data_IF_883466925375
#
_entry.id   IF_883466925375
#
_cell.length_a   1.000
_cell.length_b   1.000
_cell.length_c   1.000
_cell.angle_alpha   90.00
_cell.angle_beta   90.00
_cell.angle_gamma   90.00
#
_symmetry.space_group_name_H-M   'P 1'
#
loop_
_entity.id
_entity.type
_entity.pdbx_description
1 polymer ?
#
# COMPACT_ATOMS: atom_id res chain seq x y z
N UNK A 1 -1.95 -0.98 -3.08
CA UNK A 1 -2.84 -0.22 -2.54
C UNK A 1 -4.82 -1.24 -3.02
N UNK A 2 -5.24 -0.96 -1.85
CA UNK A 2 -6.86 -1.31 -2.72
C UNK A 2 -7.49 -0.39 -3.53
N UNK A 3 -8.05 -0.68 -4.97
CA UNK A 3 -7.97 0.24 -5.61
C UNK A 3 -10.17 0.28 -5.64
N UNK A 4 -10.18 0.63 -4.41
CA UNK A 4 -11.57 0.47 -4.40
C UNK A 4 -12.08 2.02 -3.46
N UNK A 5 -13.53 2.17 -3.71
CA UNK A 5 -13.75 3.83 -3.16
C UNK A 5 -13.71 3.44 -1.46
N UNK A 6 -13.31 2.50 -1.08
CA UNK A 6 -12.75 2.62 0.53
C UNK A 6 -11.68 3.46 0.68
N UNK A 7 -11.49 3.64 2.12
CA UNK A 7 -11.03 4.98 2.39
C UNK A 7 -9.24 4.70 1.91
N UNK A 8 -8.98 3.35 2.71
CA UNK A 8 -7.50 3.46 2.17
C UNK A 8 -7.34 3.42 1.14
N UNK A 9 -7.92 2.88 -0.11
CA UNK A 9 -7.71 3.60 -1.37
C UNK A 9 -7.77 5.13 -2.30
N UNK A 10 -9.00 5.68 -1.65
CA UNK A 10 -8.94 7.01 -1.73
C UNK A 10 -7.35 7.74 -1.07
N UNK A 11 -7.43 7.41 0.21
CA UNK A 11 -5.72 8.16 1.05
C UNK A 11 -4.76 7.94 0.01
N UNK A 12 -4.63 6.29 -0.46
CA UNK A 12 -3.58 6.05 -1.10
C UNK A 12 -3.12 7.13 -2.40
N UNK A 13 -4.32 6.93 -3.64
CA UNK A 13 -4.25 7.72 -4.72
C UNK A 13 -4.61 9.03 -4.74
N UNK A 14 -4.91 9.56 -3.49
CA UNK A 14 -4.40 11.24 -3.26
C UNK A 14 -2.76 11.56 -2.59
N UNK A 15 -2.60 10.86 -2.04
CA UNK A 15 -1.80 10.60 -1.21
C UNK A 15 -0.40 10.84 -2.60
N UNK A 16 -0.14 9.48 -3.46
CA UNK A 16 0.24 9.77 -4.95
C UNK A 16 0.11 11.04 -5.75
N UNK A 17 -0.65 11.34 -5.96
CA UNK A 17 -1.42 12.59 -6.96
C UNK A 17 -0.56 13.95 -6.15
N UNK A 18 -0.62 14.07 -4.54
CA UNK A 18 0.08 15.05 -4.02
C UNK A 18 1.65 15.18 -4.19
N UNK A 19 1.70 14.07 -3.86
CA UNK A 19 3.69 13.82 -4.06
C UNK A 19 4.02 13.94 -5.77
N UNK A 20 3.18 13.78 -6.61
CA UNK A 20 3.55 13.87 -7.63
C UNK A 20 3.80 15.28 -8.83
N UNK A 21 2.60 16.27 -7.67
CA UNK A 21 2.68 17.68 -7.79
C UNK A 21 3.85 18.20 -7.11
N UNK A 22 4.60 17.41 -6.21
CA UNK A 22 5.91 17.84 -5.68
C UNK A 22 6.91 17.72 -6.57
N UNK A 23 6.68 16.47 -7.77
CA UNK A 23 7.90 16.41 -8.72
C UNK A 23 8.55 14.81 -8.46
N UNK A 24 7.54 13.87 -7.72
CA UNK A 24 8.02 13.10 -7.55
C UNK A 24 7.67 12.02 -8.48
N UNK A 25 8.10 10.98 -9.03
CA UNK A 25 7.45 10.06 -9.64
C UNK A 25 6.87 8.70 -9.22
N UNK A 26 5.23 8.57 -9.22
CA UNK A 26 5.15 7.74 -8.56
C UNK A 26 4.41 6.58 -9.16
N UNK A 27 4.53 5.30 -9.06
CA UNK A 27 4.15 3.95 -9.58
C UNK A 27 2.97 3.28 -8.66
N UNK A 28 2.05 3.32 -9.47
CA UNK A 28 0.54 2.40 -8.57
C UNK A 28 0.82 1.12 -9.01
N UNK A 29 1.26 -0.03 -8.43
CA UNK A 29 1.22 -1.30 -8.63
C UNK A 29 -0.31 -2.16 -8.15
N UNK A 30 -1.38 -2.68 -8.62
CA UNK A 30 -2.38 -3.16 -7.33
C UNK A 30 -3.11 -3.96 -9.08
N UNK A 31 -3.90 -4.56 -8.73
CA UNK A 31 -5.09 -5.68 -9.67
C UNK A 31 -5.93 -4.62 -10.50
N UNK A 32 -5.96 -3.49 -10.03
CA UNK A 32 -6.93 -2.49 -10.85
C UNK A 32 -6.86 -1.48 -10.44
N UNK A 33 -7.15 -0.69 -11.64
CA UNK A 33 -6.70 1.17 -11.61
C UNK A 33 -7.20 1.79 -10.34
N UNK A 34 -6.08 2.31 -9.61
CA UNK A 34 -6.82 2.96 -8.36
C UNK A 34 -7.77 4.26 -8.83
N UNK A 35 -8.88 3.97 -7.94
CA UNK A 35 -10.05 5.18 -8.33
C UNK A 35 -9.49 6.39 -7.99
N UNK A 36 -10.21 7.29 -8.17
CA UNK A 36 -9.70 8.91 -8.78
C UNK A 36 -8.59 9.27 -9.87
N UNK A 37 -7.85 8.47 -10.29
CA UNK A 37 -6.76 8.48 -11.14
C UNK A 37 -7.40 8.55 -12.72
N UNK A 38 -7.88 9.40 -12.23
CA UNK A 38 -8.67 9.40 -13.69
C UNK A 38 -7.59 9.93 -15.01
N UNK A 39 -6.66 10.74 -14.85
CA UNK A 39 -5.56 10.98 -15.55
C UNK A 39 -4.15 10.92 -15.10
N UNK A 40 -3.90 9.96 -16.06
CA UNK A 40 -2.31 9.49 -15.99
C UNK A 40 -1.61 11.12 -16.13
N UNK A 41 -0.86 11.62 -15.01
CA UNK A 41 0.30 12.54 -15.72
C UNK A 41 1.50 11.80 -15.86
N UNK A 42 2.16 12.80 -16.41
CA UNK A 42 3.69 12.44 -16.85
C UNK A 42 3.95 12.07 -15.70
N UNK A 43 3.92 11.98 -14.71
CA UNK A 43 4.65 11.35 -13.35
C UNK A 43 3.69 10.71 -12.32
N UNK A 44 2.89 9.93 -13.06
CA UNK A 44 1.91 8.82 -12.63
C UNK A 44 2.12 7.87 -13.89
N UNK A 45 2.53 6.89 -13.14
CA UNK A 45 2.60 5.44 -13.87
C UNK A 45 1.58 4.22 -12.74
N UNK A 46 0.38 3.41 -13.58
CA UNK A 46 -0.80 2.39 -13.61
C UNK A 46 0.48 0.89 -13.65
N UNK A 47 0.53 -0.02 -12.97
CA UNK A 47 0.83 -1.18 -13.08
C UNK A 47 0.03 -2.36 -12.62
N UNK A 48 -0.21 -3.33 -13.80
CA UNK A 48 -1.32 -3.98 -13.04
C UNK A 48 -0.69 -5.36 -12.53
N UNK A 49 -1.19 -5.64 -11.86
CA UNK A 49 -0.79 -6.99 -11.40
C UNK A 49 -2.19 -8.15 -11.87
N UNK A 50 -1.63 -8.96 -12.70
CA UNK A 50 -2.79 -9.97 -13.19
C UNK A 50 -2.64 -11.56 -12.81
N UNK A 51 -2.82 -11.91 -11.76
CA UNK A 51 -3.19 -13.35 -11.76
C UNK A 51 -3.97 -14.64 -12.48
N UNK A 52 -3.18 -15.02 -13.07
CA UNK A 52 -3.67 -16.17 -14.21
C UNK A 52 -4.25 -17.01 -13.72
N UNK A 53 -5.29 -17.51 -14.16
CA UNK A 53 -5.97 -18.97 -13.65
C UNK A 53 -5.51 -19.67 -13.97
N UNK A 54 -4.99 -20.65 -13.09
CA UNK A 54 -3.92 -22.27 -13.08
C UNK A 54 -4.95 -23.27 -12.17
N UNK A 55 -5.26 -24.12 -13.19
CA UNK A 55 -6.14 -25.19 -12.59
C UNK A 55 -5.76 -26.14 -11.42
N UNK A 56 -4.28 -25.85 -11.04
CA UNK A 56 -4.04 -26.37 -9.45
C UNK A 56 -3.93 -25.67 -8.55
N UNK A 57 -4.21 -24.56 -8.73
CA UNK A 57 -4.50 -23.45 -7.31
C UNK A 57 -5.93 -22.64 -7.22
N UNK A 58 -6.54 -23.72 -6.16
CA UNK A 58 -7.49 -23.66 -5.87
C UNK A 58 -7.79 -22.05 -5.20
N UNK A 59 -7.29 -21.34 -4.63
CA UNK A 59 -6.87 -19.98 -4.66
C UNK A 59 -6.27 -18.86 -5.35
N UNK A 60 -6.17 -18.10 -5.75
CA UNK A 60 -5.84 -17.51 -6.91
C UNK A 60 -4.22 -16.87 -5.95
N UNK A 61 -3.36 -16.93 -5.92
CA UNK A 61 -1.85 -16.38 -5.25
C UNK A 61 -1.78 -14.81 -5.68
N UNK A 62 -2.10 -13.77 -5.18
CA UNK A 62 -1.96 -12.82 -5.55
C UNK A 62 -0.85 -12.16 -4.80
N UNK A 63 -0.63 -12.77 -3.93
CA UNK A 63 0.69 -11.96 -2.68
C UNK A 63 1.71 -12.33 -3.82
N UNK A 64 2.05 -13.64 -4.26
CA UNK A 64 2.96 -14.25 -5.16
C UNK A 64 2.84 -13.16 -6.48
N UNK A 65 1.76 -12.98 -7.11
CA UNK A 65 1.94 -12.23 -8.43
C UNK A 65 2.19 -10.75 -8.20
N UNK A 66 2.06 -10.31 -6.85
CA UNK A 66 1.92 -8.59 -6.05
C UNK A 66 3.69 -8.49 -6.12
N UNK A 67 3.83 -9.77 -5.34
CA UNK A 67 5.84 -9.51 -5.19
C UNK A 67 6.28 -9.28 -6.44
N UNK A 68 6.07 -10.27 -7.31
CA UNK A 68 7.05 -10.73 -8.53
C UNK A 68 6.79 -9.59 -9.43
N UNK A 69 5.38 -8.72 -9.30
CA UNK A 69 5.46 -7.45 -10.36
C UNK A 69 6.17 -6.39 -9.83
N UNK A 70 6.23 -6.38 -8.60
CA UNK A 70 7.14 -5.25 -7.28
C UNK A 70 8.68 -5.42 -8.22
N UNK A 71 9.36 -6.61 -8.21
CA UNK A 71 10.13 -6.54 -8.64
C UNK A 71 10.61 -5.99 -10.28
N UNK A 72 9.53 -6.39 -10.63
CA UNK A 72 9.88 -5.62 -12.07
C UNK A 72 9.89 -4.43 -12.12
N UNK A 73 8.69 -3.95 -11.80
CA UNK A 73 8.36 -2.46 -11.30
C UNK A 73 10.10 -2.09 -10.59
N UNK A 74 10.53 -2.70 -9.72
CA UNK A 74 11.53 -2.08 -9.34
C UNK A 74 12.93 -2.12 -10.27
N UNK A 75 12.86 -2.56 -10.70
CA UNK A 75 14.58 -3.05 -11.45
C UNK A 75 14.27 -2.37 -12.84
N UNK A 76 12.81 -1.81 -13.65
CA UNK A 76 12.92 -1.53 -15.08
C UNK A 76 12.58 0.29 -14.31
N UNK A 77 12.71 0.80 -12.98
CA UNK A 77 12.49 2.01 -12.81
C UNK A 77 12.83 3.14 -11.89
N UNK A 78 13.63 2.23 -11.24
CA UNK A 78 14.69 2.88 -10.23
C UNK A 78 14.25 3.27 -9.10
N UNK A 79 13.24 2.65 -8.67
CA UNK A 79 12.54 3.12 -7.53
C UNK A 79 13.12 3.45 -6.31
N UNK A 80 12.96 4.50 -5.74
CA UNK A 80 13.69 4.55 -4.55
C UNK A 80 12.94 4.37 -2.67
N UNK A 81 11.73 4.17 -3.08
CA UNK A 81 11.64 3.42 -2.00
C UNK A 81 9.47 2.86 -2.04
N UNK A 82 9.23 1.93 -1.54
CA UNK A 82 8.49 0.77 -1.61
C UNK A 82 7.43 1.78 -0.55
N UNK A 83 6.30 2.41 -0.77
CA UNK A 83 5.45 2.51 0.16
C UNK A 83 4.02 1.69 -0.18
N UNK A 84 3.25 0.79 0.75
CA UNK A 84 2.34 -0.11 1.19
C UNK A 84 1.47 0.10 2.06
N UNK A 85 0.26 -0.13 1.47
CA UNK A 85 -1.00 0.23 2.50
C UNK A 85 -1.39 -0.92 2.76
N UNK A 86 -1.63 -1.40 4.27
CA UNK A 86 -2.17 -2.88 5.31
C UNK A 86 -0.76 -3.40 5.06
N UNK A 87 -0.82 -4.50 6.16
CA UNK A 87 0.01 -5.17 7.11
C UNK A 87 0.24 -6.71 5.63
N UNK A 88 -1.08 -6.89 5.77
CA UNK A 88 -1.58 -8.05 4.49
C UNK A 88 -2.46 -7.60 3.48
N UNK A 89 -2.37 -8.09 2.44
CA UNK A 89 -1.24 -8.94 2.08
C UNK A 89 -0.09 -8.02 1.26
N UNK A 90 -0.13 -6.67 1.45
CA UNK A 90 0.54 -5.90 0.71
C UNK A 90 1.82 -5.94 1.40
N UNK A 91 2.64 -5.30 2.81
CA UNK A 91 3.52 -5.36 3.27
C UNK A 91 4.41 -6.92 3.58
N UNK A 92 3.48 -8.14 3.38
CA UNK A 92 3.83 -9.03 3.15
C UNK A 92 4.44 -9.36 1.68
N UNK A 93 3.51 -9.18 0.79
CA UNK A 93 4.47 -9.16 -0.71
C UNK A 93 5.42 -8.30 -1.34
N UNK A 94 5.54 -7.13 -0.26
CA UNK A 94 6.65 -6.21 -0.46
C UNK A 94 7.71 -6.88 0.62
N UNK A 95 7.78 -7.55 1.47
CA UNK A 95 9.36 -8.21 2.01
C UNK A 95 9.07 -9.26 1.13
N UNK A 96 8.77 -10.17 0.88
CA UNK A 96 8.92 -11.41 -0.38
C UNK A 96 9.65 -10.40 -1.68
N UNK A 97 9.45 -9.20 -2.17
CA UNK A 97 9.86 -8.24 -3.22
C UNK A 97 11.51 -7.55 -2.68
N UNK A 98 11.11 -7.47 -2.04
CA UNK A 98 12.65 -7.05 -1.19
C UNK A 98 13.19 -7.88 -1.28
N UNK A 99 13.20 -9.36 -0.69
CA UNK A 99 14.17 -10.69 -0.49
C UNK A 99 14.76 -11.01 -1.71
N UNK A 100 13.60 -10.72 -3.09
CA UNK A 100 14.08 -11.10 -4.24
C UNK A 100 15.14 -10.13 -4.71
N UNK A 101 15.07 -8.50 -4.28
CA UNK A 101 15.91 -8.16 -5.17
C UNK A 101 16.70 -7.61 -4.23
N UNK A 102 17.40 -8.58 -3.29
CA UNK A 102 18.45 -8.16 -2.61
C UNK A 102 18.82 -9.39 -2.94
N UNK A 103 18.53 -10.36 -3.81
CA UNK A 103 19.67 -11.22 -4.50
C UNK A 103 20.03 -10.85 -5.55
N UNK A 104 19.96 -9.89 -6.27
CA UNK A 104 20.44 -8.92 -7.45
C UNK A 104 21.07 -7.77 -6.63
N UNK A 105 21.29 -7.27 -5.56
CA UNK A 105 22.25 -6.57 -4.90
C UNK A 105 20.97 -5.40 -5.05
N UNK A 106 19.75 -5.35 -4.71
CA UNK A 106 18.83 -4.23 -4.82
C UNK A 106 18.56 -3.69 -3.41
N UNK A 107 18.59 -2.65 -2.86
CA UNK A 107 17.99 -2.53 -1.83
C UNK A 107 17.15 -1.17 -1.84
N UNK A 108 15.82 -1.98 -0.99
CA UNK A 108 14.62 -1.60 -1.43
C UNK A 108 14.18 -0.94 0.06
N UNK A 109 14.09 0.43 0.85
CA UNK A 109 13.37 0.77 1.90
C UNK A 109 11.40 0.62 1.62
N UNK A 110 10.99 -0.14 2.56
CA UNK A 110 9.60 0.11 2.41
C UNK A 110 9.00 0.55 3.85
N UNK A 111 7.87 1.54 3.34
CA UNK A 111 7.21 1.94 4.42
C UNK A 111 5.89 1.13 4.53
N UNK A 112 5.36 0.72 5.44
CA UNK A 112 3.67 0.42 5.58
C UNK A 112 2.96 1.13 6.83
N UNK A 113 1.82 1.53 5.50
CA UNK A 113 0.84 2.24 6.55
C UNK A 113 -0.17 1.39 7.22
N UNK A 114 -0.69 1.22 8.36
CA UNK A 114 -1.78 0.63 8.75
C UNK A 114 -3.45 1.57 8.68
N UNK A 115 -4.58 0.58 8.24
CA UNK A 115 -5.66 1.61 8.13
C UNK A 115 -6.64 0.90 9.37
N UNK A 116 -6.39 0.01 9.71
CA UNK A 116 -7.42 -0.75 10.83
C UNK A 116 -7.84 -1.96 10.53
N UNK A 117 -8.47 -2.02 8.87
CA UNK A 117 -9.21 -3.31 9.05
C UNK A 117 -8.15 -4.25 8.67
N UNK A 118 -6.93 -3.97 8.41
CA UNK A 118 -5.95 -5.28 8.49
C UNK A 118 -5.20 -5.60 10.01
N UNK A 119 -5.46 -4.58 10.85
CA UNK A 119 -5.52 -4.90 12.64
C UNK A 119 -6.73 -5.36 13.17
N UNK A 120 -7.41 -4.60 13.51
CA UNK A 120 -8.73 -4.61 13.90
C UNK A 120 -9.50 -5.96 13.71
N UNK A 121 -10.02 -6.12 12.41
CA UNK A 121 -10.91 -7.37 11.80
C UNK A 121 -9.79 -8.56 11.30
N UNK A 122 -9.41 -8.55 9.97
CA UNK A 122 -8.79 -9.36 9.60
C UNK A 122 -7.42 -10.11 10.18
N UNK A 123 -6.62 -8.91 10.78
CA UNK A 123 -5.47 -9.10 11.13
C UNK A 123 -5.57 -9.62 12.64
N UNK A 124 -7.00 -9.72 13.08
CA UNK A 124 -6.58 -10.23 14.80
C UNK A 124 -7.13 -11.80 14.58
N UNK A 125 -7.66 -12.21 13.24
CA UNK A 125 -7.69 -13.60 13.29
C UNK A 125 -6.23 -14.60 13.45
N UNK A 126 -6.52 -15.35 13.95
CA UNK A 126 -5.63 -16.57 14.63
C UNK A 126 -4.87 -16.92 13.69
N UNK A 127 -5.34 -16.88 12.77
CA UNK A 127 -4.73 -17.77 11.17
C UNK A 127 -3.59 -16.67 10.57
N UNK A 128 -4.11 -15.21 10.63
CA UNK A 128 -3.35 -14.41 10.00
C UNK A 128 -2.68 -13.16 11.03
N UNK A 129 -2.92 -13.45 12.29
CA UNK A 129 -1.91 -12.54 13.32
C UNK A 129 -0.44 -13.24 13.34
N UNK A 130 0.22 -14.34 13.04
CA UNK A 130 1.43 -14.45 12.80
C UNK A 130 2.05 -13.45 11.57
N UNK A 131 1.28 -13.56 10.44
CA UNK A 131 1.92 -13.08 9.01
C UNK A 131 1.71 -11.54 9.06
N UNK A 132 0.44 -10.76 9.63
CA UNK A 132 0.82 -9.34 10.18
C UNK A 132 1.75 -8.53 10.93
N UNK A 133 2.00 -9.57 12.35
CA UNK A 133 3.32 -9.33 13.33
C UNK A 133 4.07 -9.84 12.40
N UNK A 134 4.60 -10.60 11.69
CA UNK A 134 5.82 -10.26 10.91
C UNK A 134 6.09 -9.19 9.68
N UNK A 135 4.80 -8.95 8.64
CA UNK A 135 5.19 -7.89 7.90
C UNK A 135 5.55 -6.55 8.55
N UNK A 136 4.45 -6.40 9.35
CA UNK A 136 5.09 -4.88 10.47
C UNK A 136 6.38 -5.09 11.11
N UNK A 137 6.83 -6.03 11.85
CA UNK A 137 8.16 -5.97 11.67
C UNK A 137 9.32 -5.96 11.28
N UNK A 138 8.86 -6.16 9.92
CA UNK A 138 9.97 -6.32 9.05
C UNK A 138 9.77 -5.20 7.91
N UNK A 139 8.83 -4.43 7.95
CA UNK A 139 9.03 -2.79 7.14
C UNK A 139 10.10 -2.12 8.11
N UNK A 140 10.36 -1.15 7.24
CA UNK A 140 11.55 -0.16 7.78
C UNK A 140 10.77 1.17 8.48
N UNK A 141 9.87 1.53 8.34
CA UNK A 141 8.86 2.36 8.41
C UNK A 141 7.58 2.11 8.55
N UNK A 142 7.10 2.31 10.01
CA UNK A 142 5.25 2.16 10.25
C UNK A 142 4.80 2.95 10.68
N UNK A 143 3.63 3.14 9.82
CA UNK A 143 2.28 4.86 9.67
C UNK A 143 1.30 3.92 10.42
N UNK A 144 0.55 4.75 11.28
CA UNK A 144 -0.89 4.26 11.47
C UNK A 144 -1.49 5.82 11.30
N UNK A 145 -2.88 5.70 10.66
CA UNK A 145 -3.71 7.13 10.35
C UNK A 145 -4.07 7.32 11.97
N UNK A 146 -4.43 6.94 12.96
CA UNK A 146 -4.86 7.14 14.05
C UNK A 146 -3.79 7.30 15.22
N UNK A 147 -3.80 7.25 16.65
CA UNK A 147 -3.52 7.36 18.03
C UNK A 147 -4.14 6.06 18.47
N UNK A 148 -5.72 5.64 18.00
CA UNK A 148 -6.29 4.75 18.40
C UNK A 148 -6.22 3.45 17.62
N UNK A 149 -5.69 3.67 16.28
CA UNK A 149 -4.89 2.32 15.92
C UNK A 149 -3.76 1.69 16.25
N UNK A 150 -2.97 2.96 16.67
CA UNK A 150 -1.57 2.63 17.23
C UNK A 150 -1.56 1.80 17.94
N UNK A 151 -2.58 2.12 19.31
CA UNK A 151 -2.53 1.66 20.61
C UNK A 151 -3.08 0.27 20.29
N UNK A 152 -4.12 0.22 19.71
CA UNK A 152 -4.79 -1.02 19.39
C UNK A 152 -3.76 -2.21 18.99
N UNK A 153 -3.18 -1.81 17.54
CA UNK A 153 -1.95 -2.16 17.29
C UNK A 153 -0.71 -2.90 17.85
N UNK A 154 -0.67 -1.80 19.06
CA UNK A 154 0.47 -2.48 20.16
C UNK A 154 -0.37 -3.05 21.24
N UNK A 155 -1.31 -3.32 20.90
CA UNK A 155 -2.41 -4.22 22.07
C UNK A 155 -2.05 -5.50 21.67
N UNK A 156 -2.49 -5.79 20.37
CA UNK A 156 -2.88 -7.02 19.73
C UNK A 156 -1.95 -7.72 19.21
N UNK A 157 -0.84 -7.46 18.40
CA UNK A 157 0.54 -7.82 18.14
C UNK A 157 1.76 -7.44 19.28
N UNK A 158 2.56 -7.84 18.92
CA UNK A 158 4.22 -7.99 19.51
C UNK A 158 4.76 -7.04 18.43
N UNK A 159 4.72 -6.02 18.35
CA UNK A 159 5.41 -5.21 17.33
C UNK A 159 6.99 -4.60 18.17
N UNK A 160 7.93 -4.57 17.64
CA UNK A 160 8.82 -4.19 17.86
C UNK A 160 9.47 -2.91 17.19
N UNK A 161 8.75 -2.20 16.57
CA UNK A 161 9.19 -0.99 15.91
C UNK A 161 8.18 0.50 16.60
N UNK A 162 8.61 1.46 16.22
CA UNK A 162 7.89 2.82 16.59
C UNK A 162 7.16 2.95 15.57
N UNK A 163 5.60 2.73 15.91
CA UNK A 163 4.56 3.17 14.91
C UNK A 163 4.60 5.02 15.10
N UNK A 164 4.99 5.49 13.75
CA UNK A 164 4.73 6.94 13.87
C UNK A 164 3.14 7.33 13.50
N UNK A 165 2.26 8.17 14.43
CA UNK A 165 1.18 8.65 13.31
C UNK A 165 1.04 9.57 12.57
N UNK A 166 0.39 9.34 11.68
CA UNK A 166 0.20 10.15 10.12
C UNK A 166 -1.29 10.27 9.88
N UNK A 167 -1.96 11.12 10.50
CA UNK A 167 -3.99 11.26 9.97
C UNK A 167 -3.67 11.26 8.47
N UNK A 168 -4.75 10.71 7.94
CA UNK A 168 -5.35 11.25 6.52
C UNK A 168 -5.69 12.83 6.27
N UNK A 169 -5.32 12.94 5.26
CA UNK A 169 -5.56 13.78 4.80
C UNK A 169 -6.33 14.46 4.18
N UNK A 170 -7.28 15.54 3.80
CA UNK A 170 -8.36 16.01 2.18
C UNK A 170 -8.15 17.27 1.65
N UNK A 171 -7.85 17.13 0.79
CA UNK A 171 -7.41 18.41 -0.12
C UNK A 171 -8.79 18.93 -0.48
N UNK A 172 -8.87 20.14 0.60
CA UNK A 172 -9.91 21.59 0.29
C UNK A 172 -9.70 21.96 -0.66
N UNK A 173 -8.94 22.16 -1.33
CA UNK A 173 -8.88 22.87 -2.90
C UNK A 173 -9.86 22.07 -3.90
N UNK A 174 -9.53 20.51 -3.77
CA UNK A 174 -10.20 19.86 -4.36
C UNK A 174 -12.16 19.67 -4.41
N UNK A 175 -12.22 19.69 -2.75
CA UNK A 175 -13.77 20.50 -2.47
C UNK A 175 -14.50 21.30 -3.01
N UNK A 176 -14.03 22.17 -2.90
CA UNK A 176 -14.21 23.58 -2.97
C UNK A 176 -14.78 23.62 -4.81
N UNK A 177 -13.92 22.85 -5.51
CA UNK A 177 -14.50 22.93 -7.07
C UNK A 177 -15.45 22.36 -7.30
N UNK A 178 -15.67 20.90 -6.38
CA UNK A 178 -17.09 20.18 -6.88
C UNK A 178 -18.42 20.67 -6.36
N UNK A 179 -18.44 21.65 -5.46
CA UNK A 179 -19.09 22.37 -5.12
C UNK A 179 -19.60 23.59 -5.63
N UNK A 180 -18.79 24.17 -6.92
CA UNK A 180 -19.24 25.15 -7.67
C UNK A 180 -19.81 24.10 -9.27
N UNK A 181 -19.59 23.28 -9.36
CA UNK A 181 -20.01 22.11 -10.54
C UNK A 181 -21.11 21.42 -10.34
N UNK A 182 -21.62 21.71 -8.56
CA UNK A 182 -23.20 21.12 -8.55
C UNK A 182 -24.21 21.98 -8.02
N UNK A 183 -23.71 23.44 -8.45
CA UNK A 183 -24.48 24.66 -8.71
C UNK A 183 -24.58 25.29 -9.71
N UNK A 184 -24.32 24.61 -11.06
CA UNK A 184 -24.57 24.71 -12.47
C UNK A 184 -25.65 24.07 -13.13
#
# INVERSE_FOLDING_TARGET
>A
CCPTFGGSGVVATELGISLSKRGHEIHFVTYKQPVRLEYLSNNIRYHEVLVPEYPLFHYQPYELALSSKLVTVVKNHKIDVLHVHYAIPHAYAGFMAQQMLAEDGISLPMMTTLHGTDITLVGSHSFYKPAVNFSINRSDVVTSVSESLKKDTLNIFDIKKDIKVVPNFIDIANLSQSFEDCQR
#
